data_IF_934653479483
#
_entry.id   IF_934653479483
#
_cell.length_a   1.000
_cell.length_b   1.000
_cell.length_c   1.000
_cell.angle_alpha   90.00
_cell.angle_beta   90.00
_cell.angle_gamma   90.00
#
_symmetry.space_group_name_H-M   'P 1'
#
loop_
_entity.id
_entity.type
_entity.pdbx_description
1 polymer ?
#
# COMPACT_ATOMS: atom_id res chain seq x y z
N UNK A 1 -13.68 5.76 17.41
CA UNK A 1 -13.36 4.48 16.59
C UNK A 1 -11.57 4.14 17.54
N UNK A 2 -11.82 4.07 18.54
CA UNK A 2 -10.81 3.09 18.53
C UNK A 2 -10.23 1.61 18.02
N UNK A 3 -9.92 2.14 17.20
CA UNK A 3 -8.62 1.38 15.74
C UNK A 3 -8.11 0.16 16.32
N UNK A 4 -8.36 -1.27 15.84
CA UNK A 4 -7.44 -2.27 16.28
C UNK A 4 -7.03 -3.16 15.34
N UNK A 5 -5.79 -3.45 14.93
CA UNK A 5 -5.06 -4.43 14.12
C UNK A 5 -5.28 -6.03 14.81
N UNK A 6 -6.09 -6.74 13.85
CA UNK A 6 -6.24 -8.16 14.76
C UNK A 6 -5.75 -9.09 13.18
N UNK A 7 -4.78 -9.93 13.40
CA UNK A 7 -3.73 -10.69 12.47
C UNK A 7 -4.32 -12.06 12.72
N UNK A 8 -5.33 -12.59 11.61
CA UNK A 8 -5.16 -14.48 11.43
C UNK A 8 -4.38 -15.16 10.42
N UNK A 9 -3.57 -15.49 11.26
CA UNK A 9 -2.71 -16.72 9.95
C UNK A 9 -3.83 -17.60 9.49
N UNK A 10 -4.42 -17.88 8.28
CA UNK A 10 -4.92 -18.97 7.53
C UNK A 10 -4.23 -19.67 7.22
N UNK A 11 -4.32 -21.33 7.97
CA UNK A 11 -3.19 -22.52 7.65
C UNK A 11 -3.87 -22.43 6.02
N UNK A 12 -3.01 -22.68 5.46
CA UNK A 12 -3.30 -23.51 3.75
C UNK A 12 -2.42 -24.50 3.58
N UNK A 13 -2.16 -25.31 3.15
CA UNK A 13 -1.66 -26.74 2.60
C UNK A 13 -0.37 -26.22 2.30
N UNK A 14 -0.26 -24.95 1.40
CA UNK A 14 1.23 -24.77 1.20
C UNK A 14 1.86 -24.03 2.61
N UNK A 15 2.48 -23.93 3.63
CA UNK A 15 2.87 -23.59 4.30
C UNK A 15 4.10 -22.63 4.12
N UNK A 16 4.05 -22.41 2.56
CA UNK A 16 5.05 -21.31 2.06
C UNK A 16 3.97 -20.15 1.59
N UNK A 17 3.01 -20.12 1.69
CA UNK A 17 1.52 -19.71 1.13
C UNK A 17 1.22 -19.26 2.50
N UNK A 18 1.57 -19.39 3.76
CA UNK A 18 0.21 -18.95 4.60
C UNK A 18 -0.03 -17.41 4.78
N UNK A 19 -1.21 -17.57 4.52
CA UNK A 19 -1.71 -16.23 3.64
C UNK A 19 -2.12 -15.20 5.60
N UNK A 20 -1.30 -14.38 5.54
CA UNK A 20 -1.96 -13.50 6.88
C UNK A 20 -3.12 -12.45 6.83
N UNK A 21 -3.77 -12.95 7.11
CA UNK A 21 -5.35 -11.44 7.18
C UNK A 21 -5.12 -10.56 8.26
N UNK A 22 -5.37 -9.44 8.00
CA UNK A 22 -5.24 -8.21 8.64
C UNK A 22 -7.10 -7.69 8.66
N UNK A 23 -7.43 -7.70 9.94
CA UNK A 23 -9.07 -7.38 10.11
C UNK A 23 -8.48 -6.21 11.21
N UNK A 24 -9.68 -5.59 11.07
CA UNK A 24 -9.82 -4.17 11.89
C UNK A 24 -10.56 -4.30 12.59
N UNK A 25 -10.47 -4.02 13.85
CA UNK A 25 -11.80 -4.04 14.95
C UNK A 25 -11.81 -3.00 15.62
N UNK A 26 -13.25 -2.42 15.88
CA UNK A 26 -13.43 -0.93 16.69
C UNK A 26 -13.88 -1.24 18.14
N UNK A 27 -12.89 -1.11 19.51
CA UNK A 27 -13.05 -1.34 20.71
C UNK A 27 -14.23 -0.47 21.27
N UNK A 28 -14.30 0.60 20.41
CA UNK A 28 -15.68 1.44 20.98
C UNK A 28 -16.38 0.50 21.04
N UNK A 29 -16.81 -0.03 19.99
CA UNK A 29 -18.44 -0.80 19.68
C UNK A 29 -18.56 -1.88 21.41
N UNK A 30 -18.12 -2.74 21.41
CA UNK A 30 -17.67 -3.67 22.12
C UNK A 30 -16.04 -4.22 23.03
N UNK A 31 -16.14 -4.29 24.31
CA UNK A 31 -14.80 -4.86 24.75
C UNK A 31 -14.66 -6.37 24.78
N UNK A 32 -16.29 -7.36 24.68
CA UNK A 32 -16.09 -8.28 25.03
C UNK A 32 -16.45 -9.15 23.45
N UNK A 33 -16.20 -10.56 23.72
CA UNK A 33 -16.43 -11.26 22.84
C UNK A 33 -17.75 -11.37 22.47
N UNK A 34 -18.21 -11.57 21.32
CA UNK A 34 -17.25 -11.32 19.87
C UNK A 34 -16.90 -10.04 19.63
N UNK A 35 -15.37 -10.16 19.42
CA UNK A 35 -15.37 -8.64 18.81
C UNK A 35 -15.60 -8.25 17.61
N UNK A 36 -15.35 -6.75 17.65
CA UNK A 36 -16.30 -5.84 17.17
C UNK A 36 -15.47 -5.58 15.39
N UNK A 37 -15.57 -6.69 14.51
CA UNK A 37 -15.25 -6.68 13.51
C UNK A 37 -15.79 -5.21 12.64
N UNK A 38 -14.93 -4.60 11.90
CA UNK A 38 -15.67 -3.68 11.19
C UNK A 38 -15.27 -4.09 9.76
N UNK A 39 -14.05 -4.49 9.52
CA UNK A 39 -13.73 -4.43 8.12
C UNK A 39 -12.39 -5.31 7.97
N UNK A 40 -11.75 -6.01 6.66
CA UNK A 40 -10.34 -6.46 6.34
C UNK A 40 -9.86 -5.05 6.09
N UNK A 41 -7.91 -4.71 6.51
CA UNK A 41 -7.47 -3.99 6.21
C UNK A 41 -7.19 -4.63 4.54
N UNK A 42 -7.35 -4.05 3.03
CA UNK A 42 -7.28 -4.50 1.83
C UNK A 42 -5.21 -4.27 2.04
N UNK A 43 -4.78 -5.09 0.90
CA UNK A 43 -3.22 -4.77 0.47
C UNK A 43 -3.21 -3.89 -0.30
N UNK A 44 -3.93 -3.48 -0.97
CA UNK A 44 -3.77 -2.02 -2.05
C UNK A 44 -4.90 -1.40 -1.55
N UNK A 45 -4.74 0.13 -1.50
CA UNK A 45 -5.21 1.24 -0.99
C UNK A 45 -4.99 1.88 -2.12
N UNK A 46 -5.85 2.30 -2.97
CA UNK A 46 -5.67 3.23 -3.67
C UNK A 46 -6.49 4.60 -2.87
N UNK A 47 -6.08 6.07 -3.27
CA UNK A 47 -6.31 6.89 -3.29
C UNK A 47 -7.46 7.33 -4.57
N UNK A 48 -8.62 7.20 -4.33
CA UNK A 48 -9.45 7.11 -5.41
C UNK A 48 -10.60 7.94 -5.36
N UNK A 49 -11.43 8.67 -5.95
CA UNK A 49 -12.87 8.85 -5.91
C UNK A 49 -14.19 7.89 -5.52
N UNK A 50 -13.41 6.57 -5.92
CA UNK A 50 -14.51 5.49 -6.51
C UNK A 50 -13.47 4.24 -5.00
N UNK A 51 -14.26 4.36 -4.24
CA UNK A 51 -14.20 3.15 -3.13
C UNK A 51 -13.81 1.82 -4.05
N UNK A 52 -13.10 0.86 -3.61
CA UNK A 52 -13.01 0.09 -4.40
C UNK A 52 -13.19 -1.28 -3.53
N UNK A 53 -13.33 -0.87 -2.30
CA UNK A 53 -13.66 -1.70 -1.04
C UNK A 53 -13.84 -1.32 -0.16
N UNK A 54 -14.47 -1.71 1.31
CA UNK A 54 -15.32 -1.78 2.27
C UNK A 54 -14.58 -0.62 3.17
N UNK A 55 -13.13 -1.11 3.25
CA UNK A 55 -12.09 -0.41 4.08
C UNK A 55 -12.13 1.28 3.69
N UNK A 56 -12.29 1.41 2.41
CA UNK A 56 -12.06 2.60 1.63
C UNK A 56 -13.85 3.58 1.53
N UNK A 57 -14.48 2.51 1.44
CA UNK A 57 -15.92 2.88 1.65
C UNK A 57 -16.26 3.73 3.06
N UNK A 58 -15.96 3.15 4.44
CA UNK A 58 -15.74 3.50 5.50
C UNK A 58 -14.68 4.70 5.90
N UNK A 59 -13.23 4.53 5.47
CA UNK A 59 -12.80 5.61 5.77
C UNK A 59 -12.18 6.81 4.53
N UNK A 60 -12.56 6.92 3.84
CA UNK A 60 -12.88 7.78 2.56
C UNK A 60 -11.42 8.11 2.09
N UNK A 61 -11.17 8.96 2.33
CA UNK A 61 -9.71 10.02 2.05
C UNK A 61 -9.02 9.72 3.16
N UNK A 62 -8.89 9.65 4.09
CA UNK A 62 -8.37 8.87 5.39
C UNK A 62 -7.86 7.50 5.78
N UNK A 63 -8.24 6.92 4.38
CA UNK A 63 -8.01 5.40 4.72
C UNK A 63 -6.40 4.98 4.48
N UNK A 64 -5.52 5.54 3.90
CA UNK A 64 -3.96 5.36 3.66
C UNK A 64 -3.81 6.12 5.05
N UNK A 65 -4.10 7.16 5.56
CA UNK A 65 -3.60 7.49 6.59
C UNK A 65 -4.00 6.61 7.90
N UNK A 66 -4.98 5.78 7.83
CA UNK A 66 -5.45 5.12 9.07
C UNK A 66 -5.04 3.68 9.11
N UNK A 67 -4.47 3.36 7.56
CA UNK A 67 -3.76 2.21 7.40
C UNK A 67 -2.65 1.87 8.20
N UNK A 68 -1.72 3.18 7.59
CA UNK A 68 -0.82 3.15 8.56
C UNK A 68 -0.59 3.40 10.03
N UNK A 69 -0.95 4.12 10.30
CA UNK A 69 -1.35 4.56 11.76
C UNK A 69 -1.28 2.63 12.72
N UNK A 70 -2.23 2.12 11.73
CA UNK A 70 -3.16 0.04 12.12
C UNK A 70 -1.09 -0.61 12.15
N UNK A 71 -0.98 -0.10 10.89
CA UNK A 71 0.47 -1.07 10.84
C UNK A 71 1.32 -0.68 11.49
N UNK A 72 1.63 0.55 11.63
CA UNK A 72 2.52 0.96 13.04
C UNK A 72 2.38 0.90 14.40
N UNK A 73 1.04 0.77 14.59
CA UNK A 73 0.51 0.57 16.00
C UNK A 73 0.67 -1.24 16.43
N UNK A 74 0.92 -2.13 15.06
CA UNK A 74 0.40 -3.28 14.62
C UNK A 74 2.24 -3.45 15.12
N UNK A 75 2.96 -2.84 14.45
CA UNK A 75 4.54 -3.11 14.90
C UNK A 75 5.27 -3.00 16.34
N UNK A 76 4.45 -2.45 16.61
CA UNK A 76 4.35 -1.83 18.23
C UNK A 76 4.24 -3.24 19.34
N UNK A 77 3.62 -4.49 18.59
CA UNK A 77 2.75 -5.70 19.17
C UNK A 77 3.90 -6.35 19.30
N UNK A 78 3.79 -7.96 20.38
CA UNK A 78 5.13 -8.66 20.05
C UNK A 78 4.59 -9.82 19.26
N UNK A 79 4.65 -10.06 17.73
CA UNK A 79 4.63 -10.64 16.93
C UNK A 79 5.60 -11.45 16.53
N UNK A 80 5.64 -12.56 16.13
CA UNK A 80 6.53 -13.28 15.27
C UNK A 80 7.39 -12.77 14.40
N UNK A 81 7.94 -13.14 14.33
CA UNK A 81 9.51 -12.26 13.07
C UNK A 81 8.38 -12.04 11.40
N UNK A 82 7.92 -13.18 11.17
CA UNK A 82 7.06 -13.51 9.85
C UNK A 82 6.28 -12.88 9.73
N UNK A 83 5.26 -12.46 11.02
CA UNK A 83 4.23 -11.39 10.89
C UNK A 83 4.79 -10.21 10.83
N UNK A 84 5.68 -9.67 11.37
CA UNK A 84 6.42 -8.45 11.84
C UNK A 84 6.78 -8.18 10.33
N UNK A 85 7.52 -9.06 9.31
CA UNK A 85 8.07 -9.19 8.29
C UNK A 85 6.81 -8.45 7.16
N UNK A 86 5.58 -8.85 7.38
CA UNK A 86 4.25 -9.40 6.52
C UNK A 86 4.16 -7.68 6.24
N UNK A 87 3.63 -7.10 8.02
CA UNK A 87 3.31 -5.87 8.81
C UNK A 87 4.73 -5.27 7.81
N UNK A 88 5.37 -5.06 7.90
CA UNK A 88 6.66 -3.71 7.68
C UNK A 88 6.56 -4.29 6.23
N UNK A 89 6.56 -5.02 5.27
CA UNK A 89 6.11 -4.83 3.73
C UNK A 89 4.78 -3.90 3.28
N UNK A 90 3.94 -4.57 3.64
CA UNK A 90 2.61 -3.53 3.65
C UNK A 90 2.16 -1.98 3.78
N UNK A 91 3.55 -1.90 4.72
CA UNK A 91 3.59 -0.49 4.93
C UNK A 91 4.49 0.21 4.14
N UNK A 92 5.58 -0.77 3.85
CA UNK A 92 6.31 -0.13 2.04
C UNK A 92 5.48 -0.40 1.18
N UNK A 93 4.64 -0.88 0.67
CA UNK A 93 3.29 -0.75 -0.47
C UNK A 93 2.38 0.57 0.00
N UNK A 94 2.15 1.04 0.69
CA UNK A 94 1.31 1.93 1.54
C UNK A 94 2.12 3.44 1.35
N UNK A 95 3.61 3.50 1.17
CA UNK A 95 4.42 4.34 0.96
C UNK A 95 4.32 4.85 -0.49
N UNK A 96 3.67 6.14 -0.77
CA UNK A 96 4.20 6.38 -2.01
C UNK A 96 6.44 6.10 -2.50
N UNK A 97 6.17 5.65 -3.88
CA UNK A 97 7.42 5.10 -4.38
C UNK A 97 7.78 6.53 -4.74
N UNK A 98 9.39 6.63 -4.08
CA UNK A 98 9.74 8.27 -4.80
C UNK A 98 10.18 8.17 -6.25
N UNK A 99 9.36 9.19 -6.95
CA UNK A 99 8.98 9.65 -8.31
C UNK A 99 10.44 9.61 -9.03
N UNK A 100 11.08 8.12 -9.86
CA UNK A 100 12.57 9.01 -10.55
C UNK A 100 12.38 10.12 -11.51
N UNK A 101 12.63 11.33 -10.94
CA UNK A 101 12.22 12.76 -11.54
C UNK A 101 14.15 12.79 -12.25
N UNK A 102 14.25 13.06 -13.61
CA UNK A 102 15.13 13.88 -13.96
C UNK A 102 14.91 14.41 -15.10
N UNK A 103 16.05 15.22 -15.36
CA UNK A 103 15.67 16.69 -16.88
C UNK A 103 16.20 15.84 -17.88
N UNK A 104 15.28 16.03 -18.79
CA UNK A 104 15.55 15.86 -20.56
C UNK A 104 16.00 16.06 -21.33
N UNK A 105 17.07 15.17 -21.76
CA UNK A 105 18.58 16.14 -22.50
C UNK A 105 18.01 16.87 -24.10
N UNK A 106 16.94 16.49 -24.29
CA UNK A 106 16.34 17.12 -25.55
C UNK A 106 15.21 18.60 -25.13
N UNK A 107 14.72 18.92 -24.22
CA UNK A 107 13.71 19.94 -23.97
C UNK A 107 14.29 20.60 -22.37
N UNK A 108 15.30 20.52 -21.57
CA UNK A 108 15.49 20.61 -20.12
C UNK A 108 14.37 20.79 -19.16
N UNK A 109 13.28 19.81 -19.51
CA UNK A 109 11.58 19.64 -18.67
C UNK A 109 12.17 18.77 -17.68
N UNK A 110 12.00 18.79 -16.30
CA UNK A 110 11.88 17.44 -15.63
C UNK A 110 10.82 16.82 -16.41
N UNK A 111 11.19 15.56 -15.54
CA UNK A 111 9.76 14.35 -15.73
C UNK A 111 10.48 13.26 -15.13
N UNK A 112 9.50 12.07 -15.22
CA UNK A 112 9.56 10.79 -14.49
C UNK A 112 10.15 9.45 -15.17
N UNK A 113 11.50 9.32 -15.36
CA UNK A 113 11.88 8.78 -16.36
C UNK A 113 11.69 6.83 -15.71
N UNK A 114 11.45 5.49 -16.61
CA UNK A 114 11.47 4.89 -16.68
C UNK A 114 12.91 4.42 -16.23
N UNK A 115 12.86 2.96 -15.73
CA UNK A 115 13.99 2.16 -15.37
C UNK A 115 14.31 1.17 -16.00
N UNK A 116 15.26 0.70 -17.03
CA UNK A 116 15.53 -0.44 -17.42
C UNK A 116 16.35 -1.53 -16.88
N UNK A 117 16.75 -2.49 -17.01
CA UNK A 117 17.86 -3.42 -17.15
C UNK A 117 18.90 -2.67 -17.27
N UNK A 118 19.54 -2.28 -18.25
CA UNK A 118 20.74 -1.44 -17.88
C UNK A 118 21.01 -0.03 -18.04
N UNK A 119 19.84 0.94 -17.94
CA UNK A 119 19.76 1.98 -17.59
C UNK A 119 18.54 2.90 -17.43
N UNK A 120 18.57 4.49 -17.51
CA UNK A 120 17.21 5.02 -17.09
C UNK A 120 16.71 5.84 -18.46
N UNK A 121 15.66 5.84 -18.89
CA UNK A 121 15.20 6.96 -19.98
C UNK A 121 15.89 8.14 -19.25
N UNK A 122 16.63 8.84 -20.87
CA UNK A 122 17.10 10.19 -20.77
C UNK A 122 16.55 11.43 -21.44
N UNK A 123 15.29 10.85 -21.96
CA UNK A 123 14.54 11.45 -22.65
C UNK A 123 12.71 12.04 -22.52
N UNK A 124 12.21 12.67 -22.24
CA UNK A 124 10.32 12.53 -21.85
C UNK A 124 9.87 12.07 -22.90
N UNK A 125 8.52 11.90 -22.98
CA UNK A 125 7.89 11.30 -23.86
C UNK A 125 7.62 11.83 -25.23
N UNK A 126 7.21 13.06 -24.30
CA UNK A 126 6.71 14.01 -25.66
C UNK A 126 7.63 14.35 -26.65
N UNK A 127 8.92 14.51 -26.08
CA UNK A 127 10.61 14.40 -27.05
C UNK A 127 10.16 13.07 -28.22
N UNK A 128 10.18 12.27 -27.39
CA UNK A 128 10.25 10.69 -28.08
C UNK A 128 8.80 10.16 -28.83
N UNK A 129 7.84 11.35 -28.78
CA UNK A 129 6.59 10.50 -29.95
C UNK A 129 6.86 11.86 -31.10
N UNK A 130 7.49 13.17 -30.31
CA UNK A 130 7.75 13.70 -31.83
C UNK A 130 8.74 13.56 -32.28
N UNK A 131 9.90 12.41 -32.09
CA UNK A 131 10.49 11.92 -33.23
C UNK A 131 9.83 10.87 -33.68
N UNK A 132 9.05 10.49 -33.15
CA UNK A 132 8.68 9.48 -33.63
C UNK A 132 7.47 9.24 -34.73
N UNK A 133 7.09 10.87 -35.19
CA UNK A 133 6.05 11.41 -36.08
C UNK A 133 7.14 12.14 -37.22
N UNK A 134 8.40 12.11 -37.12
CA UNK A 134 8.98 12.52 -38.30
C UNK A 134 9.83 11.55 -39.32
N UNK A 135 9.20 10.09 -39.32
CA UNK A 135 9.60 9.45 -40.06
C UNK A 135 7.91 8.64 -40.39
#
# INVERSE_FOLDING_TARGET
MNLRLHITQKETKDYLLAQRRFTVVDLDMSKDYPQPFVCILPINIKAGIKSSNIFEGLFGTDSIKIAKQLLEKGLKSKYDLETTRVIRDRLKQLTPRPKNIAKCINCSKDFEYRTYRFGRQKTCNDCLTQRATRY
#
